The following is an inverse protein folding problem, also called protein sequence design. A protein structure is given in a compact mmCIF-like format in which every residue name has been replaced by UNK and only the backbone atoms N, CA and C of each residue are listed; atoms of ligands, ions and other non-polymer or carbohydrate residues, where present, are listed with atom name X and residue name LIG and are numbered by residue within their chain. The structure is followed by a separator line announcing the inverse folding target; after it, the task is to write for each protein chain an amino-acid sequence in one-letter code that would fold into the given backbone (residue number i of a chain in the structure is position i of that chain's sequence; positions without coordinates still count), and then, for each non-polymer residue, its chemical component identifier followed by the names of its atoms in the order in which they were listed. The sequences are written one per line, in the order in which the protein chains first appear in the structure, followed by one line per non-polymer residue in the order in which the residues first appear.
data_IF_136201458842
#
_entry.id   IF_136201458842
#
_cell.length_a   1.000
_cell.length_b   1.000
_cell.length_c   1.000
_cell.angle_alpha   90.00
_cell.angle_beta   90.00
_cell.angle_gamma   90.00
#
_symmetry.space_group_name_H-M   'P 1'
#
loop_
_entity.id
_entity.type
_entity.pdbx_description
1 polymer ?
#
# COMPACT_ATOMS: atom_id res chain seq x y z
N UNK A 1 -8.78 10.69 3.04
CA UNK A 1 -9.69 12.26 2.97
C UNK A 1 -10.69 12.98 3.64
N UNK A 2 -11.64 12.27 4.43
CA UNK A 2 -12.49 13.20 5.35
C UNK A 2 -11.63 14.16 6.60
N UNK A 3 -10.67 13.16 7.31
CA UNK A 3 -9.65 14.06 8.20
C UNK A 3 -8.42 14.86 7.28
N UNK A 4 -8.35 14.87 6.28
CA UNK A 4 -7.18 15.96 5.34
C UNK A 4 -8.25 16.99 5.05
N UNK A 5 -9.78 16.93 4.90
CA UNK A 5 -10.28 18.43 5.03
C UNK A 5 -10.86 18.65 6.38
N UNK A 6 -10.97 18.29 7.47
CA UNK A 6 -10.58 19.28 8.59
C UNK A 6 -9.44 19.95 9.00
N UNK A 7 -8.48 19.42 8.76
CA UNK A 7 -7.26 20.33 8.54
C UNK A 7 -6.36 19.89 7.25
N UNK A 8 -5.98 20.97 7.00
CA UNK A 8 -5.45 21.11 5.73
C UNK A 8 -3.90 20.42 5.90
N UNK A 9 -3.38 19.35 5.52
CA UNK A 9 -1.59 19.20 5.10
C UNK A 9 -1.59 20.80 4.76
N UNK A 10 0.43 20.95 5.00
CA UNK A 10 1.06 21.54 4.18
C UNK A 10 1.69 21.45 3.20
N UNK A 11 1.31 19.41 2.72
CA UNK A 11 1.73 19.42 1.39
C UNK A 11 0.53 19.40 0.33
N UNK A 12 0.46 19.12 -0.85
CA UNK A 12 -0.24 18.45 -1.71
C UNK A 12 -0.73 16.87 -1.09
N UNK A 13 -1.97 16.37 -1.24
CA UNK A 13 -2.34 15.07 -1.14
C UNK A 13 -3.37 14.46 -2.08
N UNK A 14 -3.09 13.50 -3.39
CA UNK A 14 -3.29 13.41 -4.02
C UNK A 14 -3.97 11.23 -3.62
N UNK A 15 -5.33 11.12 -3.69
CA UNK A 15 -5.74 9.86 -3.51
C UNK A 15 -6.33 9.26 -4.79
N UNK A 16 -5.72 8.22 -5.35
CA UNK A 16 -5.68 7.67 -6.48
C UNK A 16 -7.13 6.34 -6.37
N UNK A 17 -7.78 6.05 -6.82
CA UNK A 17 -8.37 4.77 -7.00
C UNK A 17 -8.47 3.63 -8.27
N UNK A 18 -7.32 2.84 -8.48
CA UNK A 18 -7.32 1.96 -9.35
C UNK A 18 -8.48 1.03 -9.66
N UNK A 19 -8.90 0.79 -11.06
CA UNK A 19 -9.69 -0.46 -10.95
C UNK A 19 -8.98 -1.44 -11.55
N UNK A 20 -9.56 -2.70 -11.63
CA UNK A 20 -9.36 -3.89 -12.60
C UNK A 20 -7.70 -3.96 -12.03
N UNK A 21 -7.31 -3.84 -10.81
CA UNK A 21 -6.38 -4.37 -10.40
C UNK A 21 -6.06 -6.26 -10.32
N UNK A 22 -7.13 -6.64 -9.85
CA UNK A 22 -7.25 -7.81 -9.73
C UNK A 22 -7.62 -9.24 -11.06
N UNK A 23 -7.63 -8.43 -11.96
CA UNK A 23 -7.86 -9.20 -12.99
C UNK A 23 -6.96 -10.02 -13.62
N UNK A 24 -5.57 -9.87 -13.26
CA UNK A 24 -4.62 -11.05 -13.81
C UNK A 24 -5.05 -12.64 -13.86
N UNK A 25 -4.77 -13.30 -14.57
CA UNK A 25 -4.02 -14.58 -14.75
C UNK A 25 -3.21 -15.65 -14.41
N UNK A 26 -3.63 -15.79 -12.86
CA UNK A 26 -2.77 -16.53 -12.10
C UNK A 26 -2.34 -17.98 -13.38
N UNK A 27 -0.36 -17.53 -13.70
CA UNK A 27 0.14 -18.82 -14.29
C UNK A 27 0.29 -18.15 -15.49
N UNK A 28 -0.82 -16.99 -16.20
CA UNK A 28 -1.08 -17.05 -17.82
C UNK A 28 0.91 -16.17 -17.71
N UNK A 29 0.39 -16.26 -19.54
CA UNK A 29 1.94 -16.01 -20.10
C UNK A 29 2.30 -14.11 -19.64
N UNK A 30 1.57 -13.45 -19.34
CA UNK A 30 1.69 -12.11 -19.45
C UNK A 30 1.86 -11.94 -17.68
N UNK A 31 2.69 -11.50 -17.40
CA UNK A 31 3.10 -10.97 -15.98
C UNK A 31 2.23 -9.78 -16.18
N UNK A 32 1.93 -8.79 -17.01
CA UNK A 32 1.45 -7.75 -16.87
C UNK A 32 -0.07 -7.63 -16.80
N UNK A 33 -0.86 -8.84 -16.74
CA UNK A 33 -2.23 -8.38 -16.62
C UNK A 33 -2.68 -8.55 -15.27
N UNK A 34 -2.50 -8.28 -13.94
CA UNK A 34 -2.99 -7.19 -13.34
C UNK A 34 -2.44 -5.83 -13.22
N UNK A 35 -3.00 -4.66 -11.72
CA UNK A 35 -2.81 -4.12 -12.22
C UNK A 35 -3.32 -2.77 -13.33
N UNK A 36 -4.38 -3.37 -14.18
CA UNK A 36 -4.61 -2.88 -15.49
C UNK A 36 -4.94 -1.01 -15.82
N UNK A 37 -5.58 -0.52 -14.28
CA UNK A 37 -6.08 0.72 -14.37
C UNK A 37 -4.85 1.14 -13.97
N UNK A 38 -3.86 1.07 -13.03
CA UNK A 38 -2.68 1.60 -13.01
C UNK A 38 -1.86 1.64 -14.36
N UNK A 39 -1.67 0.54 -14.99
CA UNK A 39 -0.97 0.50 -16.36
C UNK A 39 -1.23 1.48 -17.24
N UNK A 40 -3.02 1.60 -17.44
CA UNK A 40 -3.74 2.76 -18.00
C UNK A 40 -3.03 3.77 -17.86
N UNK A 41 -3.28 4.22 -16.48
CA UNK A 41 -2.63 5.59 -15.60
C UNK A 41 -1.97 5.84 -16.19
N UNK A 42 -0.42 4.88 -15.52
CA UNK A 42 1.18 5.38 -16.05
C UNK A 42 1.29 5.90 -17.78
N UNK A 43 0.25 5.58 -18.76
CA UNK A 43 0.46 5.82 -20.15
C UNK A 43 -0.45 6.93 -20.39
N UNK A 44 -1.25 7.57 -19.52
CA UNK A 44 -2.27 8.70 -19.74
C UNK A 44 -2.51 9.08 -18.52
N UNK A 45 -1.57 9.97 -17.70
CA UNK A 45 -1.68 10.33 -16.18
C UNK A 45 -2.64 11.36 -16.50
N UNK A 46 -3.76 11.55 -15.56
CA UNK A 46 -4.92 12.80 -15.85
C UNK A 46 -3.67 14.25 -15.70
N UNK A 47 -2.91 14.33 -15.62
CA UNK A 47 -1.91 15.52 -15.69
C UNK A 47 -0.69 15.34 -16.29
N UNK A 48 -0.42 16.01 -17.39
CA UNK A 48 0.56 15.95 -18.41
C UNK A 48 2.06 16.03 -17.58
N UNK A 49 2.94 14.83 -17.42
CA UNK A 49 4.25 15.06 -16.43
C UNK A 49 3.62 15.16 -14.87
N UNK A 50 2.55 14.38 -14.53
CA UNK A 50 2.33 13.98 -13.40
C UNK A 50 3.74 13.53 -13.03
N UNK A 51 4.02 14.24 -11.36
CA UNK A 51 5.13 13.74 -10.55
C UNK A 51 4.47 13.85 -8.87
N UNK A 52 4.91 12.93 -8.28
CA UNK A 52 4.52 13.00 -6.69
C UNK A 52 6.16 12.56 -6.23
N UNK A 53 6.23 13.28 -4.72
CA UNK A 53 7.45 12.87 -4.05
C UNK A 53 7.48 11.15 -3.54
N UNK A 54 6.38 10.75 -3.56
CA UNK A 54 6.54 9.01 -3.49
C UNK A 54 4.98 9.13 -3.34
N UNK A 55 4.65 7.70 -3.55
CA UNK A 55 3.41 6.94 -3.49
C UNK A 55 3.60 5.67 -1.79
N UNK A 56 2.23 6.13 -1.82
CA UNK A 56 1.92 4.49 -0.93
C UNK A 56 0.49 3.98 -1.26
N UNK A 57 0.54 2.66 -1.57
CA UNK A 57 -0.33 2.12 -2.08
C UNK A 57 -0.71 1.35 -0.43
N UNK A 58 -2.36 1.55 -0.50
CA UNK A 58 -2.94 0.41 0.86
C UNK A 58 -3.76 -0.69 0.25
N UNK A 59 -3.45 -1.93 0.49
CA UNK A 59 -3.75 -3.24 -0.16
C UNK A 59 -3.75 -4.50 1.43
N UNK A 60 -5.40 -5.07 0.92
CA UNK A 60 -5.60 -5.77 2.44
C UNK A 60 -5.00 -5.22 3.63
N UNK A 61 -5.41 -3.57 4.03
CA UNK A 61 -5.22 -3.24 5.13
C UNK A 61 -5.85 -3.48 6.76
N UNK A 62 -7.25 -3.85 6.06
CA UNK A 62 -8.29 -4.43 6.82
C UNK A 62 -8.34 -5.33 7.51
N UNK A 63 -7.53 -6.50 7.36
CA UNK A 63 -7.55 -7.96 8.12
C UNK A 63 -7.24 -7.79 9.42
N UNK A 64 -8.12 -8.59 10.54
CA UNK A 64 -7.63 -8.64 11.77
C UNK A 64 -6.56 -9.18 12.12
N UNK A 65 -5.91 -9.05 12.90
CA UNK A 65 -4.24 -9.40 13.22
C UNK A 65 -3.27 -8.97 11.72
N UNK A 66 -3.57 -8.18 11.35
CA UNK A 66 -2.97 -7.78 9.87
C UNK A 66 -0.98 -7.86 10.29
N UNK A 67 -0.73 -8.09 9.73
CA UNK A 67 0.85 -7.50 9.67
C UNK A 67 1.62 -7.11 7.96
N UNK A 68 1.93 -5.91 8.21
CA UNK A 68 2.50 -5.15 7.26
C UNK A 68 4.02 -5.41 7.50
N UNK A 69 4.86 -6.43 6.42
CA UNK A 69 6.09 -6.58 6.30
C UNK A 69 6.43 -5.67 5.00
N UNK A 70 8.36 -5.48 5.19
CA UNK A 70 8.72 -4.54 4.11
C UNK A 70 8.51 -5.20 3.05
N UNK A 71 7.61 -4.95 1.77
CA UNK A 71 7.75 -5.58 0.42
C UNK A 71 8.68 -5.54 -0.17
N UNK A 72 9.18 -6.41 -1.19
CA UNK A 72 10.21 -6.57 -1.50
C UNK A 72 10.94 -5.10 -2.74
N UNK A 73 9.66 -4.64 -3.87
CA UNK A 73 10.09 -3.62 -4.41
C UNK A 73 10.28 -2.46 -3.77
N UNK A 74 9.17 -2.49 -2.70
CA UNK A 74 8.66 -1.20 -1.70
C UNK A 74 10.04 -0.91 -0.89
N UNK A 75 10.72 -2.05 -0.48
CA UNK A 75 12.38 -1.86 0.29
C UNK A 75 13.37 -1.50 -1.11
N UNK A 76 13.65 -1.93 -2.16
CA UNK A 76 14.56 -1.88 -3.16
C UNK A 76 14.41 -0.30 -3.49
N UNK A 77 13.23 0.44 -3.80
CA UNK A 77 13.27 1.33 -4.52
C UNK A 77 12.47 3.11 -3.85
N UNK A 78 12.05 2.57 -2.46
CA UNK A 78 11.42 3.24 -1.78
C UNK A 78 11.77 3.24 -0.75
N UNK A 79 12.95 2.70 -0.02
CA UNK A 79 13.32 2.01 1.54
C UNK A 79 13.71 3.68 2.31
N UNK A 80 13.37 4.51 1.88
CA UNK A 80 13.40 5.92 2.94
C UNK A 80 11.92 6.29 3.01
N UNK A 81 10.83 5.70 2.61
CA UNK A 81 9.31 5.93 2.54
C UNK A 81 9.02 4.70 3.54
N UNK A 82 9.38 3.77 3.19
CA UNK A 82 9.36 2.53 4.21
C UNK A 82 9.88 3.09 5.78
N UNK A 83 11.10 3.71 5.59
CA UNK A 83 11.54 3.96 7.05
C UNK A 83 11.01 4.77 7.53
N UNK A 84 10.41 6.11 6.69
CA UNK A 84 9.54 6.81 7.55
C UNK A 84 8.01 6.67 7.91
N UNK A 85 7.54 5.43 7.33
CA UNK A 85 5.84 5.23 7.64
C UNK A 85 6.44 4.14 8.91
N UNK A 86 7.16 3.09 9.06
CA UNK A 86 7.30 2.51 10.02
C UNK A 86 7.48 2.78 11.30
N UNK A 87 8.71 3.51 11.16
CA UNK A 87 9.16 4.12 12.17
C UNK A 87 8.15 5.32 12.63
N UNK A 88 6.92 5.46 11.91
CA UNK A 88 5.84 6.72 12.30
C UNK A 88 4.72 5.80 13.15
N UNK A 89 4.59 4.43 12.36
CA UNK A 89 3.58 3.37 13.45
C UNK A 89 4.71 2.70 14.63
N UNK A 90 5.59 3.22 14.51
CA UNK A 90 6.56 2.37 15.70
C UNK A 90 6.12 3.51 17.19
N UNK A 91 6.18 4.83 16.57
CA UNK A 91 5.96 5.96 17.49
C UNK A 91 4.88 6.22 17.82
N UNK A 92 3.71 5.59 17.22
CA UNK A 92 2.49 5.37 18.07
C UNK A 92 2.20 4.09 18.16
N UNK A 93 3.00 3.36 18.65
CA UNK A 93 2.88 1.63 19.31
C UNK A 93 1.80 1.09 18.51
N UNK A 94 2.28 0.77 17.04
CA UNK A 94 1.51 -0.06 16.30
C UNK A 94 2.88 -0.86 15.42
N UNK A 95 3.56 -1.08 16.18
CA UNK A 95 5.37 -1.99 15.84
C UNK A 95 4.58 -3.86 16.43
N UNK A 96 3.11 -3.64 16.51
CA UNK A 96 2.85 -5.03 16.51
C UNK A 96 2.27 -5.32 14.97
N UNK A 97 1.83 -4.64 13.97
CA UNK A 97 1.11 -4.68 12.66
C UNK A 97 2.42 -4.08 11.79
N UNK A 98 3.04 -3.22 12.05
CA UNK A 98 4.49 -2.59 11.16
C UNK A 98 5.74 -3.84 11.66
N UNK A 99 5.73 -4.42 11.22
CA UNK A 99 7.50 -5.49 11.43
C UNK A 99 8.61 -4.90 10.36
N UNK A 100 9.49 -4.57 11.05
CA UNK A 100 10.32 -4.50 10.54
C UNK A 100 11.09 -5.64 10.14
N UNK A 101 11.04 -6.57 8.99
CA UNK A 101 10.92 -7.61 8.92
C UNK A 101 11.07 -7.73 7.34
N UNK A 102 11.36 -8.54 6.45
CA UNK A 102 11.53 -8.19 4.65
C UNK A 102 10.68 -9.51 4.63
N UNK A 103 9.65 -8.77 3.48
CA UNK A 103 8.33 -9.88 2.81
C UNK A 103 8.66 -10.54 1.83
N UNK A 104 7.98 -10.49 0.97
CA UNK A 104 7.71 -11.29 0.07
C UNK A 104 7.57 -10.18 -1.29
N UNK A 105 8.01 -10.55 -2.85
CA UNK A 105 7.90 -9.37 -3.87
C UNK A 105 6.39 -9.44 -4.15
N UNK A 106 5.54 -8.86 -5.00
CA UNK A 106 4.14 -8.95 -5.07
C UNK A 106 3.85 -7.74 -5.89
N UNK A 107 3.65 -8.32 -7.25
CA UNK A 107 2.83 -7.07 -8.46
C UNK A 107 2.26 -6.56 -8.47
N UNK A 108 1.64 -5.27 -7.73
CA UNK A 108 0.59 -4.44 -7.82
C UNK A 108 0.82 -3.44 -8.35
N UNK A 109 0.01 -2.30 -8.23
CA UNK A 109 -0.35 -1.13 -8.31
C UNK A 109 0.91 -0.25 -8.55
N UNK A 110 1.27 -0.24 -7.12
CA UNK A 110 2.75 0.36 -6.92
C UNK A 110 4.16 0.12 -7.77
N UNK A 111 4.43 -0.98 -8.04
CA UNK A 111 5.24 -1.80 -8.47
C UNK A 111 5.10 -0.68 -10.33
N UNK A 112 3.78 -1.06 -10.65
CA UNK A 112 3.64 0.30 -12.11
C UNK A 112 3.79 1.41 -11.96
N UNK A 113 3.76 2.06 -10.65
CA UNK A 113 4.00 3.72 -10.27
C UNK A 113 5.15 3.99 -9.83
N UNK A 114 6.25 2.39 -9.52
CA UNK A 114 7.96 2.76 -9.39
C UNK A 114 8.13 2.95 -10.68
N UNK A 115 7.78 2.15 -11.72
CA UNK A 115 7.76 2.19 -13.15
C UNK A 115 7.65 3.30 -14.34
N UNK A 116 6.78 4.62 -13.58
CA UNK A 116 6.70 5.48 -13.82
C UNK A 116 7.76 6.72 -13.24
N UNK A 117 8.33 5.88 -12.29
CA UNK A 117 9.44 6.78 -11.63
C UNK A 117 8.72 7.88 -10.83
N UNK A 118 7.43 7.27 -9.58
CA UNK A 118 7.38 7.47 -9.14
C UNK A 118 7.72 6.62 -7.30
N UNK A 119 8.56 7.00 -6.40
CA UNK A 119 9.26 6.02 -5.74
C UNK A 119 8.05 5.44 -5.04
N UNK A 120 7.66 4.58 -4.77
CA UNK A 120 6.14 3.79 -3.83
C UNK A 120 6.53 3.19 -2.86
N UNK A 121 5.91 2.67 -2.45
CA UNK A 121 5.76 1.48 -1.34
C UNK A 121 4.33 0.91 -1.28
N UNK A 122 4.27 -0.42 -1.14
CA UNK A 122 2.80 -1.19 -0.49
C UNK A 122 2.83 -1.25 0.94
N UNK A 123 1.78 -1.39 1.63
CA UNK A 123 1.39 -1.61 2.46
C UNK A 123 0.68 -2.60 2.75
N UNK A 124 0.73 -3.52 2.58
CA UNK A 124 -0.06 -4.91 2.46
C UNK A 124 0.34 -5.95 3.48
N UNK A 125 -0.97 -6.59 3.96
CA UNK A 125 -0.83 -7.78 4.62
C UNK A 125 -0.03 -8.85 4.41
N UNK A 126 0.54 -9.53 5.05
CA UNK A 126 1.58 -10.84 4.57
C UNK A 126 1.24 -11.77 5.91
N UNK A 127 1.23 -12.87 5.14
CA UNK A 127 0.99 -13.93 6.04
C UNK A 127 2.08 -15.17 6.12
N UNK A 128 3.44 -15.34 6.91
CA UNK A 128 4.46 -16.27 6.52
C UNK A 128 4.04 -17.85 6.54
N UNK A 129 2.88 -17.95 7.30
CA UNK A 129 2.08 -19.29 7.96
C UNK A 129 1.59 -20.20 6.18
N UNK A 130 1.21 -19.05 5.41
CA UNK A 130 0.38 -19.69 4.03
C UNK A 130 1.24 -19.77 3.14
N UNK A 131 1.24 -20.93 2.25
CA UNK A 131 1.68 -21.12 0.92
C UNK A 131 1.89 -19.56 -0.22
N UNK A 132 0.97 -19.42 0.26
CA UNK A 132 0.85 -18.16 -1.29
C UNK A 132 1.20 -16.78 -0.19
N UNK A 133 2.01 -16.85 0.68
CA UNK A 133 2.34 -15.57 1.98
C UNK A 133 1.12 -14.33 2.00
N UNK A 134 -0.48 -14.56 1.43
CA UNK A 134 -1.36 -14.08 2.05
C UNK A 134 -2.30 -14.80 2.99
N UNK A 135 -3.34 -13.82 3.94
CA UNK A 135 -4.26 -14.59 4.61
C UNK A 135 -5.28 -15.33 3.50
N UNK A 136 -5.81 -16.52 4.65
CA UNK A 136 -5.90 -17.71 4.03
C UNK A 136 -7.74 -17.36 3.35
N UNK A 137 -8.63 -15.93 3.73
CA UNK A 137 -9.39 -15.91 3.37
C UNK A 137 -9.24 -14.85 1.95
N UNK A 138 -7.93 -14.78 1.48
CA UNK A 138 -7.60 -13.84 0.14
C UNK A 138 -7.76 -14.87 -1.15
N UNK A 139 -8.77 -14.12 -2.02
CA UNK A 139 -9.56 -15.20 -3.31
C UNK A 139 -10.46 -15.73 -2.89
N UNK A 140 -11.00 -16.02 -1.80
CA UNK A 140 -12.49 -16.49 -1.85
C UNK A 140 -13.48 -15.45 -0.84
N UNK A 141 -14.58 -16.43 -1.27
CA UNK A 141 -15.90 -16.33 -0.20
C UNK A 141 -15.68 -15.59 0.82
N UNK A 142 -14.63 -16.14 1.63
CA UNK A 142 -14.57 -15.62 3.15
C UNK A 142 -14.15 -14.10 3.36
N UNK A 143 -13.66 -13.39 2.23
CA UNK A 143 -13.06 -12.24 1.95
C UNK A 143 -14.33 -11.33 1.68
N UNK A 144 -14.69 -10.87 3.16
CA UNK A 144 -15.92 -10.09 3.41
C UNK A 144 -15.86 -9.21 4.63
N UNK A 145 -16.77 -8.54 5.26
CA UNK A 145 -17.00 -7.84 5.97
C UNK A 145 -16.30 -8.28 7.41
N UNK A 146 -16.58 -10.15 7.76
CA UNK A 146 -16.44 -10.29 8.95
C UNK A 146 -14.85 -10.50 9.22
N UNK A 147 -13.89 -10.31 8.03
CA UNK A 147 -12.52 -10.43 8.54
C UNK A 147 -11.81 -9.09 8.77
N UNK A 148 -12.89 -7.95 8.52
CA UNK A 148 -12.11 -6.79 8.74
C UNK A 148 -12.17 -6.43 10.25
N UNK A 149 -11.16 -5.81 10.46
CA UNK A 149 -11.13 -5.16 12.12
C UNK A 149 -10.79 -3.57 11.61
N UNK A 150 -11.70 -3.01 13.14
CA UNK A 150 -11.13 -1.62 12.78
C UNK A 150 -10.21 -0.72 13.30
N UNK A 151 -9.20 -1.89 14.58
CA UNK A 151 -8.33 -1.62 14.75
C UNK A 151 -7.08 -1.71 14.19
N UNK A 152 -7.26 -2.50 12.94
CA UNK A 152 -6.15 -2.43 11.83
C UNK A 152 -5.99 -1.37 11.23
N UNK A 153 -7.52 -0.72 10.64
CA UNK A 153 -8.02 0.21 9.32
C UNK A 153 -7.32 1.59 10.57
N UNK A 154 -7.21 1.41 12.43
CA UNK A 154 -6.91 2.62 12.71
C UNK A 154 -5.12 2.56 12.77
N UNK A 155 -5.01 1.30 12.94
CA UNK A 155 -3.17 1.65 13.08
C UNK A 155 -2.66 1.99 11.86
N UNK A 156 -3.33 1.72 10.78
CA UNK A 156 -2.79 2.38 9.13
C UNK A 156 -3.19 3.57 9.40
N UNK A 157 -4.31 4.35 9.41
CA UNK A 157 -4.98 5.50 8.98
C UNK A 157 -4.38 6.47 9.95
N UNK A 158 -4.19 6.36 11.19
CA UNK A 158 -3.41 7.01 12.12
C UNK A 158 -1.79 7.10 11.84
N UNK A 159 -1.03 6.28 10.94
CA UNK A 159 0.27 6.00 10.71
C UNK A 159 0.44 7.42 9.51
N UNK A 160 -0.51 7.05 8.48
CA UNK A 160 -0.49 7.66 7.73
C UNK A 160 -0.94 9.32 7.76
N UNK A 161 -1.42 9.24 8.40
CA UNK A 161 -2.00 11.26 9.27
C UNK A 161 -0.91 11.10 10.12
N UNK A 162 -0.16 10.39 10.76
CA UNK A 162 1.45 11.49 11.04
C UNK A 162 2.07 11.44 10.05
N UNK A 163 2.79 10.83 9.19
CA UNK A 163 3.34 11.19 8.56
C UNK A 163 2.71 12.14 7.55
N UNK A 164 1.33 12.44 6.91
CA UNK A 164 0.82 13.50 6.36
C UNK A 164 1.68 14.94 6.73
N UNK A 165 1.05 14.98 7.89
CA UNK A 165 1.21 15.86 8.72
C UNK A 165 2.21 16.47 9.47
N UNK A 166 3.71 15.58 8.75
CA UNK A 166 4.68 15.97 9.83
C UNK A 166 5.67 16.30 8.45
N UNK A 167 5.06 15.75 7.09
CA UNK A 167 5.38 15.99 6.04
C UNK A 167 5.61 17.38 5.16
N UNK A 168 6.83 18.20 5.33
CA UNK A 168 7.22 19.40 5.17
C UNK A 168 7.54 20.20 6.48
N UNK A 169 7.48 19.80 7.36
CA UNK A 169 7.63 20.13 9.01
C UNK A 169 8.98 19.80 9.24
#
# INVERSE_FOLDING_TARGET
ARQLSLKSPTIGVDIAFFDAEDWGEKGGSSEDSYALGTQYWTKNPHVAGYTANYGVLLDMVGSRNAQFRIEGFSGENASYVVEKIWKAAASLGYSNYFLFEQGGYVTDDHYYVIRYGIPSIDIINSDKTTRNGFASHWHTHNDNMTVIDAATLKAVGQTLLEVVYKEGN
#
